data_IF_169910647911
#
_entry.id   IF_169910647911
#
_cell.length_a   1.000
_cell.length_b   1.000
_cell.length_c   1.000
_cell.angle_alpha   90.00
_cell.angle_beta   90.00
_cell.angle_gamma   90.00
#
_symmetry.space_group_name_H-M   'P 1'
#
loop_
_entity.id
_entity.type
_entity.pdbx_description
1 polymer ?
#
# COMPACT_ATOMS: atom_id res chain seq x y z
N UNK A 1 -2.70 13.77 -6.55
CA UNK A 1 -1.98 12.48 -5.89
C UNK A 1 -2.69 11.50 -4.62
N UNK A 2 -1.97 10.77 -4.72
CA UNK A 2 -2.68 9.76 -3.16
C UNK A 2 -2.53 10.85 -2.37
N UNK A 3 -1.50 11.83 -2.07
CA UNK A 3 -1.12 12.27 -0.83
C UNK A 3 -2.02 13.92 -1.13
N UNK A 4 -1.93 13.92 -1.98
CA UNK A 4 -2.08 15.58 -2.28
C UNK A 4 -3.32 15.81 -3.56
N UNK A 5 -3.49 15.01 -4.05
CA UNK A 5 -4.88 15.01 -4.94
C UNK A 5 -6.05 16.04 -4.13
N UNK A 6 -5.66 17.33 -4.06
CA UNK A 6 -6.72 17.97 -3.10
C UNK A 6 -6.90 18.13 -1.83
N UNK A 7 -5.88 17.08 -1.46
CA UNK A 7 -6.00 16.49 -0.38
C UNK A 7 -5.00 17.42 0.75
N UNK A 8 -3.58 17.80 0.39
CA UNK A 8 -2.67 18.65 0.68
C UNK A 8 -2.41 18.21 1.96
N UNK A 9 -1.85 16.56 2.02
CA UNK A 9 -1.79 15.67 2.82
C UNK A 9 0.30 15.74 2.69
N UNK A 10 0.92 15.87 3.20
CA UNK A 10 2.35 15.57 3.51
C UNK A 10 2.48 14.57 3.50
N UNK A 11 3.38 13.58 2.73
CA UNK A 11 3.49 12.55 2.94
C UNK A 11 4.18 12.01 4.29
N UNK A 12 4.73 13.08 4.42
CA UNK A 12 5.74 12.54 6.26
C UNK A 12 4.69 12.59 7.15
N UNK A 13 3.51 13.15 6.88
CA UNK A 13 2.07 13.20 8.13
C UNK A 13 1.70 11.75 7.67
N UNK A 14 1.41 11.28 6.34
CA UNK A 14 0.88 9.62 5.96
C UNK A 14 1.72 8.89 6.79
N UNK A 15 2.85 9.14 6.68
CA UNK A 15 3.80 8.17 7.76
C UNK A 15 4.19 7.95 9.16
N UNK A 16 3.78 9.40 9.63
CA UNK A 16 3.57 9.37 11.16
C UNK A 16 2.18 8.47 11.55
N UNK A 17 1.15 8.71 10.92
CA UNK A 17 0.30 7.41 11.26
C UNK A 17 0.64 6.25 11.45
N UNK A 18 0.90 5.67 11.87
CA UNK A 18 1.16 3.86 12.52
C UNK A 18 -0.16 3.12 13.17
N UNK A 19 -0.72 2.63 12.11
CA UNK A 19 -1.64 1.55 12.57
C UNK A 19 -1.06 0.49 13.05
N UNK A 20 -1.33 -0.06 14.37
CA UNK A 20 -1.10 -0.49 15.42
C UNK A 20 -1.96 -1.84 14.99
N UNK A 21 -1.79 -3.42 15.76
CA UNK A 21 -2.48 -3.76 15.76
C UNK A 21 -3.54 -3.65 16.90
N UNK A 22 -2.98 -3.20 18.30
CA UNK A 22 -3.47 -3.04 19.63
C UNK A 22 -4.59 -1.00 19.18
N UNK A 23 -4.63 -0.70 18.23
CA UNK A 23 -5.88 0.30 17.77
C UNK A 23 -7.18 0.17 17.27
N UNK A 24 -7.18 -1.05 17.46
CA UNK A 24 -8.84 -1.94 16.59
C UNK A 24 -8.72 -3.21 17.55
N UNK A 25 -10.15 -3.62 17.78
CA UNK A 25 -10.15 -5.18 17.95
C UNK A 25 -10.03 -6.35 17.14
N UNK A 26 -10.10 -6.01 16.33
CA UNK A 26 -10.08 -7.16 15.25
C UNK A 26 -8.92 -6.83 14.45
N UNK A 27 -7.96 -8.18 14.14
CA UNK A 27 -7.16 -8.22 13.73
C UNK A 27 -7.10 -8.53 12.01
N UNK A 28 -5.69 -8.41 11.70
CA UNK A 28 -5.50 -8.86 10.11
C UNK A 28 -6.26 -10.36 10.17
N UNK A 29 -6.67 -10.91 8.87
CA UNK A 29 -7.40 -9.39 7.58
C UNK A 29 -8.24 -8.96 7.82
N UNK A 30 -9.05 -9.04 9.20
CA UNK A 30 -10.17 -7.62 8.94
C UNK A 30 -10.03 -6.75 8.33
N UNK A 31 -10.47 -5.93 7.76
CA UNK A 31 -9.72 -4.53 7.19
C UNK A 31 -10.07 -3.39 8.13
N UNK A 32 -10.27 -3.57 9.79
CA UNK A 32 -10.66 -2.70 10.76
C UNK A 32 -9.56 -1.84 10.66
N UNK A 33 -8.70 -2.26 10.71
CA UNK A 33 -6.86 -1.45 11.10
C UNK A 33 -6.97 -0.35 9.69
N UNK A 34 -7.17 -0.74 8.76
CA UNK A 34 -7.38 0.29 7.70
C UNK A 34 -8.74 1.05 7.82
N UNK A 35 -9.44 1.01 8.10
CA UNK A 35 -10.80 1.39 8.18
C UNK A 35 -10.23 2.78 9.21
N UNK A 36 -9.76 2.49 10.76
CA UNK A 36 -9.31 2.91 11.59
C UNK A 36 -8.72 3.98 10.59
N UNK A 37 -7.60 3.54 10.46
CA UNK A 37 -6.55 4.24 9.82
C UNK A 37 -7.56 5.44 8.14
N UNK A 38 -8.37 5.16 7.88
CA UNK A 38 -8.79 5.98 6.73
C UNK A 38 -9.21 7.14 7.70
N UNK A 39 -9.91 6.80 8.52
CA UNK A 39 -10.72 7.98 9.24
C UNK A 39 -10.14 8.84 10.58
N UNK A 40 -8.78 8.00 10.46
CA UNK A 40 -7.63 8.83 11.49
C UNK A 40 -7.23 10.29 10.03
N UNK A 41 -7.35 9.95 8.75
CA UNK A 41 -6.54 10.59 7.64
C UNK A 41 -7.82 11.26 7.49
N UNK A 42 -9.24 10.85 7.29
CA UNK A 42 -10.08 11.95 6.94
C UNK A 42 -10.22 11.34 5.70
N UNK A 43 -9.65 10.14 4.87
CA UNK A 43 -9.60 10.56 3.53
C UNK A 43 -10.22 9.09 3.17
N UNK A 44 -10.84 8.82 1.73
CA UNK A 44 -12.01 7.73 1.11
C UNK A 44 -10.70 6.82 0.66
N UNK A 45 -11.29 5.83 0.47
CA UNK A 45 -9.77 4.50 -0.02
C UNK A 45 -9.76 4.48 -1.07
N UNK A 46 -10.37 5.00 -2.03
CA UNK A 46 -9.98 5.58 -3.20
C UNK A 46 -8.38 6.45 -3.24
N UNK A 47 -8.31 7.49 -2.56
CA UNK A 47 -7.66 8.47 -2.19
C UNK A 47 -6.04 8.00 -1.51
N UNK A 48 -5.83 6.31 -1.25
CA UNK A 48 -5.16 5.84 -0.42
C UNK A 48 -4.53 5.06 -0.93
N UNK A 49 -3.48 4.43 -0.92
CA UNK A 49 -2.44 2.97 -1.34
C UNK A 49 -2.06 2.61 0.05
N UNK A 50 -1.96 1.00 -0.16
CA UNK A 50 -1.42 0.48 1.31
C UNK A 50 0.05 -0.34 0.79
N UNK A 51 0.69 -0.57 1.35
CA UNK A 51 2.07 -1.39 1.08
C UNK A 51 2.37 -2.90 2.36
N UNK A 52 1.84 -3.66 1.62
CA UNK A 52 2.03 -5.05 2.93
C UNK A 52 3.04 -5.88 2.23
N UNK A 53 3.47 -6.65 3.12
CA UNK A 53 4.04 -7.87 3.01
C UNK A 53 4.07 -9.12 3.28
N UNK A 54 2.15 -9.79 3.40
CA UNK A 54 1.49 -10.42 3.67
C UNK A 54 0.61 -10.73 2.90
N UNK A 55 -0.05 -12.32 2.85
CA UNK A 55 -1.44 -12.55 2.16
C UNK A 55 -2.23 -11.82 3.23
N UNK A 56 -1.95 -11.96 4.44
CA UNK A 56 -3.05 -11.65 5.30
C UNK A 56 -3.20 -9.90 5.07
N UNK A 57 -2.35 -9.02 5.16
CA UNK A 57 -2.39 -8.05 5.14
C UNK A 57 -2.45 -6.96 3.66
N UNK A 58 -2.73 -8.18 2.46
CA UNK A 58 -3.08 -7.56 1.00
C UNK A 58 -4.76 -8.33 1.42
N UNK A 59 -5.14 -9.18 1.95
CA UNK A 59 -6.73 -9.42 1.99
C UNK A 59 -7.47 -8.01 3.32
N UNK A 60 -6.68 -7.90 4.45
CA UNK A 60 -6.65 -6.80 5.45
C UNK A 60 -7.07 -5.21 4.57
N UNK A 61 -6.26 -4.92 3.60
CA UNK A 61 -6.36 -3.51 2.53
C UNK A 61 -7.62 -3.66 1.76
N UNK A 62 -7.21 -4.72 1.13
CA UNK A 62 -8.39 -5.51 0.19
C UNK A 62 -9.64 -4.98 0.56
N UNK A 63 -10.11 -5.68 1.55
CA UNK A 63 -11.26 -5.70 2.52
C UNK A 63 -11.69 -4.40 2.48
N UNK A 64 -11.05 -3.13 3.12
CA UNK A 64 -10.84 -1.98 2.95
C UNK A 64 -11.30 -1.29 1.83
N UNK A 65 -10.85 -1.85 0.31
CA UNK A 65 -11.12 -1.17 -0.72
C UNK A 65 -9.81 -0.65 -1.31
N UNK A 66 -8.70 -0.91 -0.60
CA UNK A 66 -7.79 0.15 -0.70
C UNK A 66 -6.85 -0.67 -1.70
N UNK A 67 -6.21 0.00 -2.90
CA UNK A 67 -5.48 -0.85 -3.51
C UNK A 67 -4.16 -0.67 -3.09
N UNK A 68 -3.42 -2.00 -3.25
CA UNK A 68 -2.20 -2.03 -2.52
C UNK A 68 -0.95 -2.86 -3.40
N UNK A 69 0.19 -2.66 -2.76
CA UNK A 69 1.38 -2.88 -3.13
C UNK A 69 2.01 -3.77 -2.31
N UNK A 70 2.73 -4.78 -2.94
CA UNK A 70 3.10 -5.98 -1.98
C UNK A 70 4.60 -5.60 -2.03
N UNK A 71 5.40 -5.76 -0.99
CA UNK A 71 6.92 -5.92 -0.81
C UNK A 71 7.12 -6.99 -0.11
N UNK A 72 7.35 -8.48 -0.63
CA UNK A 72 7.05 -9.55 0.20
C UNK A 72 8.04 -9.84 0.99
N UNK A 73 8.32 -10.19 2.04
CA UNK A 73 9.77 -10.95 2.84
C UNK A 73 10.09 -11.96 2.65
N UNK A 74 11.38 -12.55 3.04
CA UNK A 74 11.91 -13.58 2.68
C UNK A 74 10.85 -15.01 3.04
N UNK A 75 9.85 -14.41 4.03
CA UNK A 75 8.84 -15.76 4.70
C UNK A 75 7.75 -16.34 3.47
N UNK A 76 7.55 -14.75 2.92
CA UNK A 76 6.27 -14.80 2.35
C UNK A 76 6.65 -14.33 0.49
N UNK A 77 7.50 -14.74 -0.02
CA UNK A 77 7.85 -14.21 -1.23
C UNK A 77 7.19 -15.70 -2.22
N UNK A 78 6.60 -16.55 -1.67
CA UNK A 78 6.52 -17.90 -2.27
C UNK A 78 5.05 -17.56 -2.17
N UNK A 79 4.13 -16.71 -1.72
CA UNK A 79 2.96 -16.50 -1.49
C UNK A 79 1.97 -15.85 -2.51
N UNK A 80 0.69 -15.84 -2.41
CA UNK A 80 0.24 -15.71 -3.57
C UNK A 80 -0.40 -14.53 -3.09
N UNK A 81 0.02 -13.17 -4.47
CA UNK A 81 -0.60 -11.92 -4.23
C UNK A 81 -1.17 -11.54 -5.11
N UNK A 82 -1.97 -12.05 -5.81
CA UNK A 82 -2.54 -12.04 -7.22
C UNK A 82 -3.80 -10.80 -7.35
N UNK A 83 -3.85 -10.96 -5.90
CA UNK A 83 -5.12 -9.59 -5.51
C UNK A 83 -4.24 -8.01 -5.57
N UNK A 84 -3.07 -8.18 -5.41
CA UNK A 84 -1.99 -7.31 -5.21
C UNK A 84 -2.29 -6.68 -6.98
N UNK A 85 -2.14 -4.94 -6.56
CA UNK A 85 -1.61 -4.27 -8.05
C UNK A 85 -0.46 -4.30 -8.57
N UNK A 86 0.79 -4.63 -7.59
CA UNK A 86 2.04 -4.71 -7.92
C UNK A 86 2.83 -5.30 -6.79
N UNK A 87 3.68 -5.92 -6.65
CA UNK A 87 4.61 -7.28 -6.31
C UNK A 87 5.70 -6.77 -6.49
N UNK A 88 6.81 -6.20 -5.80
CA UNK A 88 8.03 -6.03 -6.18
C UNK A 88 8.83 -5.93 -5.02
N UNK A 89 10.36 -6.15 -5.32
CA UNK A 89 11.20 -6.68 -4.35
C UNK A 89 11.40 -6.12 -3.51
N UNK A 90 11.53 -4.76 -3.82
CA UNK A 90 11.85 -3.56 -2.52
C UNK A 90 10.89 -2.40 -3.02
N UNK A 91 11.12 -1.20 -2.11
CA UNK A 91 10.50 0.26 -2.77
C UNK A 91 11.31 0.68 -3.78
N UNK A 92 12.51 0.32 -3.56
CA UNK A 92 13.45 0.82 -4.59
C UNK A 92 14.17 2.17 -4.08
N UNK A 93 14.65 2.89 -5.36
CA UNK A 93 15.79 3.97 -5.14
C UNK A 93 16.08 4.49 -6.68
N UNK A 94 16.70 5.62 -6.62
CA UNK A 94 16.15 6.64 -8.21
C UNK A 94 17.54 5.65 -8.58
N UNK A 95 18.45 5.00 -7.65
CA UNK A 95 19.86 4.13 -7.87
C UNK A 95 20.16 2.94 -7.54
N UNK A 96 18.55 2.52 -7.42
CA UNK A 96 18.73 1.25 -6.99
C UNK A 96 16.79 0.51 -6.94
N UNK A 97 16.90 0.50 -8.67
CA UNK A 97 15.96 -0.28 -9.27
C UNK A 97 15.44 -1.54 -8.37
N UNK A 98 14.04 -1.52 -8.07
CA UNK A 98 13.41 -2.66 -7.89
C UNK A 98 12.92 -4.13 -8.57
N UNK A 99 13.10 -4.81 -8.68
CA UNK A 99 12.35 -5.74 -9.21
C UNK A 99 10.84 -6.14 -9.41
N UNK A 100 10.45 -6.41 -10.40
CA UNK A 100 8.90 -6.38 -10.46
C UNK A 100 8.84 -7.93 -10.26
N UNK A 101 7.97 -8.58 -9.74
CA UNK A 101 7.70 -9.79 -9.20
C UNK A 101 6.42 -10.01 -10.33
N UNK A 102 5.32 -9.11 -10.03
CA UNK A 102 3.80 -9.26 -10.86
C UNK A 102 3.37 -8.13 -10.87
N UNK A 103 2.61 -7.95 -11.98
CA UNK A 103 2.02 -6.61 -11.74
C UNK A 103 2.56 -5.73 -13.01
N UNK A 104 2.01 -4.37 -13.24
CA UNK A 104 2.65 -3.68 -13.86
C UNK A 104 2.86 -2.36 -13.00
N UNK A 105 4.69 -2.03 -13.33
CA UNK A 105 4.96 -0.87 -12.67
C UNK A 105 5.43 0.45 -13.55
N UNK A 106 4.65 0.32 -14.68
CA UNK A 106 4.76 1.47 -15.61
C UNK A 106 5.88 1.93 -16.05
N UNK A 107 7.01 1.28 -15.84
CA UNK A 107 8.40 1.50 -16.93
C UNK A 107 9.17 2.28 -15.31
N UNK A 108 8.39 2.31 -13.93
CA UNK A 108 8.78 3.33 -13.13
C UNK A 108 10.43 1.88 -11.98
N UNK A 109 10.67 2.68 -11.63
CA UNK A 109 12.20 1.88 -10.96
C UNK A 109 12.19 1.85 -8.98
N UNK A 110 11.24 2.75 -8.70
CA UNK A 110 11.07 2.89 -7.38
C UNK A 110 9.85 3.56 -7.09
N UNK A 111 9.44 3.60 -6.24
CA UNK A 111 7.97 3.41 -5.19
C UNK A 111 8.17 5.20 -5.10
N UNK A 112 7.61 6.34 -6.38
CA UNK A 112 7.05 7.60 -6.21
C UNK A 112 5.93 7.73 -6.33
N UNK A 113 5.84 9.02 -5.69
CA UNK A 113 4.30 9.23 -5.93
C UNK A 113 3.75 9.31 -7.54
N UNK A 114 4.39 9.44 -8.75
CA UNK A 114 3.90 9.45 -10.15
C UNK A 114 3.68 7.55 -10.01
N UNK A 115 4.28 7.03 -9.28
CA UNK A 115 3.64 5.71 -9.49
C UNK A 115 2.43 5.39 -8.67
N UNK A 116 2.90 5.67 -7.40
CA UNK A 116 1.48 5.91 -6.47
C UNK A 116 0.28 6.33 -7.51
N UNK A 117 0.25 7.58 -8.00
CA UNK A 117 -1.12 8.05 -8.96
C UNK A 117 -1.05 7.22 -9.93
N UNK A 118 -0.24 6.83 -11.11
CA UNK A 118 -0.38 5.91 -11.99
C UNK A 118 -1.45 4.93 -11.16
N UNK A 119 -0.80 3.75 -10.51
CA UNK A 119 -1.58 2.77 -9.79
C UNK A 119 -3.09 3.08 -9.29
N UNK A 120 -3.44 4.44 -8.81
CA UNK A 120 -4.63 4.96 -8.51
C UNK A 120 -5.22 4.79 -9.28
N UNK A 121 -5.06 5.42 -10.63
CA UNK A 121 -5.72 5.43 -11.87
C UNK A 121 -6.54 4.43 -12.80
N UNK A 122 -5.33 3.23 -12.22
CA UNK A 122 -5.61 2.11 -13.44
C UNK A 122 -7.18 1.11 -12.95
#
# INVERSE_FOLDING_TARGET
NLFNKGFKIDPYEMFDLVAHGDCTKLKKPSPEIYEWALQKLQLPSEACMAIEDSPRGLESSNNANIKTIITPSKLTIDENFKEARLVISNLGEPDKPFNVISGEAFNHEYVSFELLQKISES
#
